data_IF_293987505692
#
_entry.id   IF_293987505692
#
_cell.length_a   1.000
_cell.length_b   1.000
_cell.length_c   1.000
_cell.angle_alpha   90.00
_cell.angle_beta   90.00
_cell.angle_gamma   90.00
#
_symmetry.space_group_name_H-M   'P 1'
#
loop_
_entity.id
_entity.type
_entity.pdbx_description
1 polymer ?
#
# COMPACT_ATOMS: atom_id res chain seq x y z
N UNK A 1 -20.68 13.89 0.92
CA UNK A 1 -21.14 13.32 2.74
C UNK A 1 -20.29 13.54 3.54
N UNK A 2 -20.02 14.32 4.04
CA UNK A 2 -18.67 14.06 5.64
C UNK A 2 -19.33 13.14 6.55
N UNK A 3 -19.11 12.30 6.52
CA UNK A 3 -19.38 11.73 7.69
C UNK A 3 -18.78 11.93 9.17
N UNK A 4 -19.07 12.24 9.93
CA UNK A 4 -18.91 12.85 11.42
C UNK A 4 -17.48 12.45 11.92
N UNK A 5 -16.38 13.43 12.20
CA UNK A 5 -15.36 12.96 12.21
C UNK A 5 -14.98 12.28 13.57
N UNK A 6 -15.75 12.08 14.57
CA UNK A 6 -15.88 11.40 15.97
C UNK A 6 -16.62 10.29 15.69
N UNK A 7 -16.87 9.41 15.17
CA UNK A 7 -17.08 8.58 14.94
C UNK A 7 -16.33 7.41 13.72
N UNK A 8 -15.48 8.28 13.11
CA UNK A 8 -14.48 7.45 12.43
C UNK A 8 -13.11 6.96 13.49
N UNK A 9 -12.79 8.23 14.48
CA UNK A 9 -12.14 7.83 15.08
C UNK A 9 -12.57 6.75 16.30
N UNK A 10 -13.38 6.63 16.75
CA UNK A 10 -13.60 5.57 17.88
C UNK A 10 -13.94 4.04 17.31
N UNK A 11 -13.24 3.68 16.16
CA UNK A 11 -13.53 2.61 15.40
C UNK A 11 -11.96 2.07 14.97
N UNK A 12 -11.30 2.64 15.25
CA UNK A 12 -9.62 2.81 14.70
C UNK A 12 -9.00 0.71 15.40
N UNK A 13 -9.41 0.92 16.47
CA UNK A 13 -9.06 -0.26 17.62
C UNK A 13 -10.41 -1.03 17.41
N UNK A 14 -10.27 -2.48 17.65
CA UNK A 14 -11.50 -3.06 18.15
C UNK A 14 -11.24 -3.34 19.76
N UNK A 15 -12.48 -4.14 20.57
CA UNK A 15 -12.54 -4.03 22.30
C UNK A 15 -11.33 -4.94 21.99
N UNK A 16 -10.22 -5.81 21.50
CA UNK A 16 -9.04 -6.75 22.17
C UNK A 16 -7.96 -5.24 21.27
N UNK A 17 -7.85 -4.58 20.93
CA UNK A 17 -6.83 -3.61 20.73
C UNK A 17 -6.19 -3.63 19.14
N UNK A 18 -7.34 -4.96 18.06
CA UNK A 18 -6.76 -4.99 17.13
C UNK A 18 -7.16 -3.77 16.07
N UNK A 19 -6.05 -3.21 15.01
CA UNK A 19 -6.65 -3.02 13.53
C UNK A 19 -7.55 -2.67 13.14
N UNK A 20 -8.79 -1.64 12.84
CA UNK A 20 -9.75 -2.08 11.84
C UNK A 20 -9.38 -1.33 10.51
N UNK A 21 -8.85 -2.31 9.46
CA UNK A 21 -7.97 -1.43 7.99
C UNK A 21 -8.71 -0.46 7.46
N UNK A 22 -10.55 -1.13 7.58
CA UNK A 22 -11.42 0.07 6.65
C UNK A 22 -10.95 1.15 7.58
N UNK A 23 -11.23 1.18 8.46
CA UNK A 23 -10.62 3.07 9.57
C UNK A 23 -9.80 3.46 9.16
N UNK A 24 -8.01 2.51 9.18
CA UNK A 24 -7.18 3.31 8.58
C UNK A 24 -7.10 3.54 7.75
N UNK A 25 -7.26 3.33 6.37
CA UNK A 25 -7.82 3.85 4.85
C UNK A 25 -8.96 4.71 5.20
N UNK A 26 -9.66 4.57 5.96
CA UNK A 26 -10.41 6.17 5.62
C UNK A 26 -9.45 7.31 6.77
N UNK A 27 -9.21 6.83 8.08
CA UNK A 27 -7.95 7.83 8.55
C UNK A 27 -7.43 8.28 7.98
N UNK A 28 -6.35 7.47 7.04
CA UNK A 28 -5.45 8.42 6.21
C UNK A 28 -5.92 9.21 4.96
N UNK A 29 -6.93 9.41 4.45
CA UNK A 29 -7.65 9.83 3.21
C UNK A 29 -7.70 11.24 4.53
N UNK A 30 -8.65 11.43 6.08
CA UNK A 30 -9.08 12.00 6.70
C UNK A 30 -7.59 13.10 6.94
N UNK A 31 -6.32 12.34 7.38
CA UNK A 31 -5.09 13.00 7.74
C UNK A 31 -4.82 13.77 6.22
N UNK A 32 -5.00 13.58 5.45
CA UNK A 32 -4.79 13.47 3.54
C UNK A 32 -5.53 15.26 3.75
N UNK A 33 -6.75 15.29 3.41
CA UNK A 33 -7.38 16.27 3.91
C UNK A 33 -7.18 17.20 4.74
N UNK A 34 -6.94 16.67 5.92
CA UNK A 34 -6.67 17.90 6.80
C UNK A 34 -5.10 18.83 6.43
N UNK A 35 -4.45 17.96 5.69
CA UNK A 35 -3.13 18.71 5.55
C UNK A 35 -3.28 20.33 4.45
N UNK A 36 -4.04 19.35 3.18
CA UNK A 36 -4.33 20.16 2.39
C UNK A 36 -5.04 21.31 2.71
N UNK A 37 -5.98 21.26 3.73
CA UNK A 37 -7.17 22.47 4.35
C UNK A 37 -5.99 23.15 5.14
N UNK A 38 -4.90 22.92 6.01
CA UNK A 38 -4.17 23.52 6.54
C UNK A 38 -2.95 24.13 5.80
N UNK A 39 -2.60 23.36 4.21
CA UNK A 39 -1.75 24.01 3.61
C UNK A 39 -2.44 25.37 2.85
N UNK A 40 -3.37 25.50 2.79
CA UNK A 40 -4.31 26.22 2.31
C UNK A 40 -4.60 27.49 3.51
N UNK A 41 -5.14 27.10 4.90
CA UNK A 41 -5.57 28.20 5.60
C UNK A 41 -4.26 29.08 6.01
N UNK A 42 -3.00 28.34 6.25
CA UNK A 42 -1.96 28.52 7.30
C UNK A 42 -0.80 29.42 6.72
N UNK A 43 -0.94 28.39 5.00
CA UNK A 43 0.59 28.97 4.53
C UNK A 43 0.02 29.47 2.83
N UNK A 44 -1.49 29.53 2.46
CA UNK A 44 -2.01 30.16 1.08
C UNK A 44 -1.53 29.36 -0.37
N UNK A 45 -1.36 27.64 0.21
CA UNK A 45 -0.73 26.92 -0.86
C UNK A 45 -2.19 25.77 -1.34
N UNK A 46 -3.04 25.89 -2.37
CA UNK A 46 -4.02 25.25 -2.77
C UNK A 46 -3.37 24.17 -3.82
N UNK A 47 -3.79 23.09 -3.01
CA UNK A 47 -3.58 21.88 -3.34
C UNK A 47 -4.67 20.64 -2.56
N UNK A 48 -4.62 19.37 -4.07
CA UNK A 48 -6.04 18.43 -3.70
C UNK A 48 -4.75 17.16 -3.58
N UNK A 49 -4.90 16.80 -2.01
CA UNK A 49 -4.26 15.36 -2.08
C UNK A 49 -5.17 14.11 -1.62
N UNK A 50 -5.16 12.96 -1.98
CA UNK A 50 -5.25 11.76 -1.86
C UNK A 50 -4.20 10.96 -1.11
N UNK A 51 -4.77 9.71 -0.74
CA UNK A 51 -4.39 9.16 0.17
C UNK A 51 -4.47 7.93 0.84
N UNK A 52 -4.57 6.83 1.08
CA UNK A 52 -5.06 5.87 1.28
C UNK A 52 -3.92 4.38 1.70
N UNK A 53 -4.16 3.55 1.85
CA UNK A 53 -3.87 2.04 2.64
C UNK A 53 -2.52 1.75 1.78
N UNK A 54 -1.40 1.40 1.85
CA UNK A 54 -0.63 0.42 0.89
C UNK A 54 0.15 -0.87 1.08
N UNK A 55 0.60 -1.71 0.70
CA UNK A 55 0.94 -2.93 0.90
C UNK A 55 0.29 -3.97 1.04
N UNK A 56 -1.21 -3.97 0.53
CA UNK A 56 -1.78 -4.77 1.02
C UNK A 56 -2.17 -5.51 2.12
N UNK A 57 -1.84 -4.63 2.88
CA UNK A 57 -2.45 -5.41 4.45
C UNK A 57 -3.81 -5.27 4.73
N UNK A 58 -4.37 -5.07 4.24
CA UNK A 58 -5.71 -5.24 3.92
C UNK A 58 -6.39 -6.72 3.71
N UNK A 59 -5.60 -7.15 2.90
CA UNK A 59 -5.19 -9.39 2.91
C UNK A 59 -5.50 -9.73 4.31
N UNK A 60 -5.37 -9.54 5.27
CA UNK A 60 -4.78 -9.95 6.81
C UNK A 60 -6.34 -9.87 7.33
N UNK A 61 -7.38 -8.77 7.02
CA UNK A 61 -8.12 -8.99 7.45
C UNK A 61 -9.35 -9.36 7.62
N UNK A 62 -10.41 -9.56 8.46
CA UNK A 62 -11.70 -10.75 8.32
C UNK A 62 -12.36 -9.82 7.65
N UNK A 63 -13.97 -10.37 7.49
CA UNK A 63 -15.00 -10.03 6.97
C UNK A 63 -15.40 -8.42 7.35
N UNK A 64 -14.99 -8.25 8.74
CA UNK A 64 -15.29 -6.56 9.01
C UNK A 64 -14.11 -5.64 9.01
N UNK A 65 -13.00 -6.01 8.20
CA UNK A 65 -12.14 -5.50 8.44
C UNK A 65 -10.80 -5.55 8.91
N UNK A 66 -11.34 -6.53 10.60
CA UNK A 66 -10.35 -6.18 11.35
C UNK A 66 -8.75 -7.25 11.23
N UNK A 67 -7.68 -6.72 11.40
CA UNK A 67 -6.56 -7.39 11.28
C UNK A 67 -6.64 -8.84 12.01
N UNK A 68 -6.32 -9.66 11.39
CA UNK A 68 -6.08 -11.23 11.92
C UNK A 68 -4.90 -11.83 12.34
N UNK A 69 -3.66 -11.02 12.08
CA UNK A 69 -2.63 -10.83 13.00
C UNK A 69 -1.86 -9.60 13.11
N UNK A 70 -1.33 -9.54 14.42
CA UNK A 70 -0.23 -8.39 14.51
C UNK A 70 0.06 -7.89 13.54
N UNK A 71 -0.60 -6.46 13.28
CA UNK A 71 0.23 -5.14 12.02
C UNK A 71 1.34 -4.63 13.08
N UNK A 72 2.55 -4.82 12.38
CA UNK A 72 3.37 -4.44 12.78
C UNK A 72 4.13 -2.99 12.40
N UNK A 73 3.71 -2.58 11.64
CA UNK A 73 4.27 -1.82 10.46
C UNK A 73 2.57 -0.91 9.52
N UNK A 74 2.68 0.55 9.83
CA UNK A 74 1.20 0.62 9.34
C UNK A 74 2.00 2.02 7.75
N UNK A 75 1.43 1.75 6.78
CA UNK A 75 1.78 2.35 5.43
C UNK A 75 0.80 2.90 4.59
N UNK A 76 1.02 4.10 4.13
CA UNK A 76 -0.14 5.05 3.26
C UNK A 76 0.57 5.35 2.42
N UNK A 77 0.01 5.67 1.22
CA UNK A 77 0.34 5.96 0.03
C UNK A 77 -0.76 7.42 -0.08
N UNK A 78 0.28 8.36 -0.58
CA UNK A 78 -0.47 9.97 -0.81
C UNK A 78 -0.04 10.43 -1.97
N UNK A 79 -0.99 10.50 -2.84
CA UNK A 79 -0.77 11.19 -4.65
C UNK A 79 -1.12 12.61 -4.12
N UNK A 80 0.42 13.30 -4.68
CA UNK A 80 0.64 14.53 -5.05
C UNK A 80 0.36 15.29 -6.30
N UNK A 81 -0.49 16.15 -6.41
CA UNK A 81 -0.42 16.76 -7.83
C UNK A 81 0.42 17.45 -8.41
N UNK A 82 0.48 16.97 -9.98
CA UNK A 82 1.67 17.77 -10.47
C UNK A 82 1.75 18.87 -11.03
N UNK A 83 2.20 19.94 -11.50
CA UNK A 83 2.17 21.18 -11.78
C UNK A 83 1.40 22.20 -10.38
N UNK A 84 1.81 21.72 -9.86
CA UNK A 84 0.84 22.17 -8.43
C UNK A 84 2.49 23.24 -7.78
N UNK A 85 1.66 23.40 -6.30
CA UNK A 85 3.00 24.82 -5.95
C UNK A 85 3.68 23.55 -5.14
N UNK A 86 3.22 22.48 -4.96
CA UNK A 86 4.38 21.62 -4.43
C UNK A 86 5.53 21.26 -4.77
N UNK A 87 5.97 21.67 -5.93
CA UNK A 87 7.01 21.56 -7.06
C UNK A 87 8.36 23.04 -6.37
N UNK A 88 7.30 23.66 -5.61
CA UNK A 88 8.62 24.42 -4.61
C UNK A 88 9.24 23.57 -3.70
N UNK A 89 10.47 23.11 -3.27
CA UNK A 89 10.80 23.11 -2.29
C UNK A 89 10.40 23.79 -0.96
N UNK A 90 10.31 24.48 -0.75
CA UNK A 90 9.69 25.14 0.47
C UNK A 90 8.07 24.90 0.86
N UNK A 91 7.44 24.80 -0.30
CA UNK A 91 6.24 24.08 0.18
C UNK A 91 6.30 22.66 0.31
N UNK A 92 7.19 21.93 -0.43
CA UNK A 92 7.30 20.84 -0.44
C UNK A 92 7.66 20.47 1.04
N UNK A 93 8.25 21.24 1.80
CA UNK A 93 9.02 20.53 2.82
C UNK A 93 7.66 21.07 4.15
N UNK A 94 6.96 22.47 3.27
CA UNK A 94 6.19 22.85 4.65
C UNK A 94 4.82 21.60 4.76
N UNK A 95 4.85 20.99 3.41
CA UNK A 95 3.81 19.50 3.44
C UNK A 95 4.33 18.76 4.36
N UNK A 96 5.52 18.46 4.30
CA UNK A 96 5.75 16.92 4.96
C UNK A 96 6.03 17.73 6.41
N UNK A 97 6.18 18.80 7.04
CA UNK A 97 5.67 19.21 8.58
C UNK A 97 4.40 18.88 8.90
N UNK A 98 3.73 18.91 8.37
CA UNK A 98 1.89 19.88 8.22
C UNK A 98 2.00 17.88 8.39
N UNK A 99 2.17 17.31 7.73
CA UNK A 99 2.00 15.59 7.60
C UNK A 99 2.62 14.92 8.77
N UNK A 100 3.62 15.32 9.07
CA UNK A 100 4.46 14.28 10.43
C UNK A 100 3.96 14.98 12.07
N UNK A 101 3.34 16.57 11.30
CA UNK A 101 2.36 16.97 13.21
C UNK A 101 1.24 16.57 12.79
N UNK A 102 0.60 16.19 11.77
CA UNK A 102 -0.86 16.00 11.79
C UNK A 102 -0.95 14.29 11.94
N UNK A 103 -0.01 13.56 11.58
CA UNK A 103 0.38 12.13 11.72
C UNK A 103 0.35 11.71 13.67
N UNK A 104 1.03 12.62 13.97
CA UNK A 104 1.43 12.63 15.53
C UNK A 104 -0.09 13.20 16.19
N UNK A 105 -0.55 13.92 15.79
CA UNK A 105 -2.35 14.42 16.28
C UNK A 105 -3.11 13.15 16.41
N UNK A 106 -3.16 12.78 14.95
CA UNK A 106 -4.17 11.93 14.59
C UNK A 106 -3.85 10.49 15.49
N UNK A 107 -2.56 9.68 15.69
CA UNK A 107 -2.27 8.68 16.17
C UNK A 107 -2.18 8.58 17.61
N UNK A 108 -2.14 9.81 18.03
CA UNK A 108 -1.67 10.00 19.48
C UNK A 108 -3.09 9.15 20.26
N UNK A 109 -4.13 9.55 20.26
CA UNK A 109 -5.10 8.81 21.08
C UNK A 109 -5.52 7.44 20.98
N UNK A 110 -4.79 6.53 20.24
CA UNK A 110 -4.94 5.36 20.05
C UNK A 110 -3.56 5.01 20.41
N UNK A 111 -2.85 5.33 21.52
CA UNK A 111 -1.12 4.87 22.18
C UNK A 111 0.05 4.63 21.15
N UNK A 112 -0.31 5.53 19.83
CA UNK A 112 1.05 5.94 19.20
C UNK A 112 1.42 6.73 18.99
N UNK A 113 2.93 6.35 19.55
CA UNK A 113 3.56 7.77 19.72
C UNK A 113 4.59 8.07 18.56
N UNK A 114 4.30 8.42 17.60
CA UNK A 114 5.00 8.95 16.85
C UNK A 114 6.44 9.70 16.68
N UNK A 115 7.63 9.28 16.66
CA UNK A 115 8.83 10.43 16.42
C UNK A 115 9.78 9.91 15.72
N UNK A 116 10.83 10.70 15.29
CA UNK A 116 11.86 10.78 14.83
C UNK A 116 11.73 10.72 13.51
N UNK A 117 10.94 11.99 12.67
CA UNK A 117 10.40 11.90 11.47
C UNK A 117 11.64 11.76 10.46
N UNK A 118 11.84 11.03 9.52
CA UNK A 118 12.71 11.12 8.28
C UNK A 118 12.00 11.28 7.16
N UNK A 119 11.97 12.42 6.43
CA UNK A 119 11.70 12.39 4.69
C UNK A 119 12.70 12.74 4.08
N UNK A 120 12.32 12.09 2.63
CA UNK A 120 13.46 12.87 1.24
C UNK A 120 14.02 11.70 1.03
N UNK A 121 13.38 10.47 1.33
CA UNK A 121 14.26 9.26 0.72
C UNK A 121 13.72 9.22 -0.77
N UNK A 122 14.64 9.08 -1.52
CA UNK A 122 13.87 8.49 -2.94
C UNK A 122 13.65 6.81 -2.65
N UNK A 123 12.15 6.92 -3.15
CA UNK A 123 12.11 5.15 -3.48
C UNK A 123 12.48 4.66 -4.74
N UNK A 124 13.09 3.57 -4.66
CA UNK A 124 14.05 2.76 -6.20
C UNK A 124 12.76 2.36 -6.88
N UNK A 125 13.06 2.34 -8.46
CA UNK A 125 12.08 2.10 -9.32
C UNK A 125 11.04 3.20 -9.63
N UNK A 126 11.04 4.51 -9.02
CA UNK A 126 10.46 5.36 -9.14
C UNK A 126 11.22 6.44 -10.49
N UNK A 127 10.03 7.53 -10.93
CA UNK A 127 10.46 8.23 -11.96
C UNK A 127 11.65 9.24 -11.46
N UNK A 128 12.51 9.25 -12.42
CA UNK A 128 13.89 10.13 -12.36
C UNK A 128 13.87 11.73 -12.12
N UNK A 129 12.36 12.49 -12.63
CA UNK A 129 12.32 13.15 -12.59
C UNK A 129 11.79 13.81 -11.46
N UNK A 130 10.33 13.01 -11.01
CA UNK A 130 9.56 13.21 -10.35
C UNK A 130 9.46 11.66 -9.30
N UNK A 131 10.30 11.63 -8.52
CA UNK A 131 10.92 9.98 -7.25
C UNK A 131 9.32 10.32 -6.13
N UNK A 132 9.24 9.34 -6.33
CA UNK A 132 8.21 8.84 -4.96
C UNK A 132 9.31 9.09 -3.64
N UNK A 133 8.57 9.68 -3.15
CA UNK A 133 9.47 9.98 -1.69
C UNK A 133 8.85 9.57 -0.49
N UNK A 134 9.56 9.28 0.76
CA UNK A 134 8.35 8.76 1.97
C UNK A 134 9.01 9.71 3.31
N UNK A 135 7.85 9.73 4.02
CA UNK A 135 8.19 10.38 5.21
C UNK A 135 7.71 9.01 6.15
N UNK A 136 8.35 8.54 7.25
CA UNK A 136 8.54 7.56 7.95
C UNK A 136 9.00 8.10 9.83
N UNK A 137 8.36 7.70 10.69
CA UNK A 137 8.25 8.28 11.44
C UNK A 137 8.05 6.61 13.03
N UNK A 138 8.93 6.70 13.75
CA UNK A 138 8.74 5.40 14.56
C UNK A 138 8.18 5.53 16.15
N UNK A 139 7.14 4.56 16.29
CA UNK A 139 6.59 4.57 17.53
C UNK A 139 7.57 3.92 18.49
N UNK A 140 7.19 5.07 19.41
CA UNK A 140 8.09 4.52 21.55
C UNK A 140 6.96 3.97 21.83
N UNK A 141 5.81 3.22 21.69
CA UNK A 141 4.87 2.51 22.57
C UNK A 141 5.25 0.71 21.57
N UNK A 142 6.10 1.04 20.87
CA UNK A 142 6.12 -0.35 20.41
C UNK A 142 5.14 -1.45 19.71
N UNK A 143 3.95 -0.95 19.44
CA UNK A 143 2.83 -0.96 19.14
C UNK A 143 2.63 -1.54 17.67
N UNK A 144 3.12 -0.10 16.96
CA UNK A 144 4.04 -0.86 15.71
C UNK A 144 5.47 -0.69 15.80
N UNK A 145 6.34 -0.89 14.96
CA UNK A 145 7.64 -0.56 14.21
C UNK A 145 7.74 0.81 14.06
N UNK A 146 6.68 1.01 13.05
CA UNK A 146 7.05 2.21 12.54
C UNK A 146 5.91 2.54 11.32
N UNK A 147 5.22 4.05 11.20
CA UNK A 147 4.86 4.08 10.20
C UNK A 147 5.35 5.10 9.08
N UNK A 148 5.20 4.64 7.59
CA UNK A 148 5.82 5.52 6.60
C UNK A 148 4.75 5.49 5.57
N UNK A 149 5.07 6.61 4.99
CA UNK A 149 3.80 7.07 4.20
C UNK A 149 4.67 7.42 2.88
N UNK A 150 4.18 6.98 1.56
CA UNK A 150 4.73 7.05 0.46
C UNK A 150 3.99 8.03 -0.30
N UNK A 151 4.72 9.57 -1.10
CA UNK A 151 4.44 10.01 -1.55
C UNK A 151 4.67 10.28 -3.42
N UNK A 152 3.86 9.95 -4.32
CA UNK A 152 4.18 9.90 -5.37
C UNK A 152 3.49 10.78 -6.45
N UNK A 153 3.76 11.52 -6.98
CA UNK A 153 3.39 12.30 -8.30
C UNK A 153 2.51 11.80 -8.92
N UNK A 154 1.36 12.27 -8.43
CA UNK A 154 -0.01 12.25 -10.26
C UNK A 154 -1.09 12.60 -9.02
N UNK A 155 -2.43 12.87 -9.91
CA UNK A 155 -3.34 13.37 -9.50
C UNK A 155 -4.40 11.93 -9.32
N UNK A 156 -3.60 10.61 -9.56
CA UNK A 156 -4.65 9.61 -9.77
C UNK A 156 -5.14 9.27 -8.33
N UNK A 157 -6.16 8.08 -8.32
CA UNK A 157 -7.02 7.89 -7.43
C UNK A 157 -5.72 6.69 -6.97
N UNK A 158 -6.28 6.81 -5.75
CA UNK A 158 -5.97 5.62 -4.45
C UNK A 158 -5.38 4.30 -5.15
N UNK A 159 -6.39 3.54 -5.94
CA UNK A 159 -6.80 2.34 -6.56
C UNK A 159 -5.42 2.36 -8.25
N UNK A 160 -5.45 3.56 -8.86
CA UNK A 160 -4.60 3.77 -9.64
C UNK A 160 -2.96 3.56 -9.37
N UNK A 161 -2.79 4.57 -7.80
CA UNK A 161 -1.58 4.37 -7.69
C UNK A 161 -0.88 3.53 -6.94
N UNK A 162 -1.98 2.15 -6.72
CA UNK A 162 -1.62 1.05 -5.97
C UNK A 162 -1.38 0.05 -7.53
N UNK A 163 -1.79 0.13 -8.13
CA UNK A 163 -1.52 -0.99 -9.99
C UNK A 163 -0.64 -0.23 -10.26
N UNK A 164 -0.17 0.97 -10.02
CA UNK A 164 1.21 1.24 -10.47
C UNK A 164 2.42 1.13 -9.79
N UNK A 165 2.12 1.51 -8.41
CA UNK A 165 3.33 0.80 -7.64
C UNK A 165 3.89 -0.47 -7.73
N UNK A 166 2.41 -1.62 -7.54
CA UNK A 166 2.48 -2.75 -8.34
C UNK A 166 4.04 -2.87 -9.16
N UNK A 167 4.18 -2.05 -10.47
CA UNK A 167 5.07 -2.48 -10.94
C UNK A 167 6.33 -1.93 -10.69
N UNK A 168 6.22 -1.33 -9.52
CA UNK A 168 7.72 -0.82 -9.40
C UNK A 168 8.10 -1.72 -8.12
N UNK A 169 7.06 -2.67 -7.18
CA UNK A 169 7.32 -3.84 -6.72
C UNK A 169 7.41 -5.15 -7.05
N UNK A 170 7.34 -4.97 -8.27
CA UNK A 170 7.86 -6.48 -9.06
C UNK A 170 9.04 -6.30 -9.19
N UNK A 171 10.02 -5.40 -9.63
CA UNK A 171 11.20 -5.10 -9.80
C UNK A 171 11.95 -5.14 -8.68
N UNK A 172 11.72 -4.51 -7.47
CA UNK A 172 12.33 -4.79 -6.06
C UNK A 172 11.99 -6.34 -5.68
N UNK A 173 11.09 -7.20 -6.08
CA UNK A 173 10.96 -8.37 -5.60
C UNK A 173 11.73 -9.32 -6.81
N UNK A 174 11.56 -9.06 -7.97
CA UNK A 174 12.09 -9.74 -9.23
C UNK A 174 13.83 -9.91 -8.85
N UNK A 175 14.38 -9.18 -8.15
CA UNK A 175 16.03 -8.58 -8.09
C UNK A 175 16.11 -9.90 -6.96
N UNK A 176 14.94 -9.93 -5.96
CA UNK A 176 15.22 -11.07 -4.87
C UNK A 176 14.96 -12.35 -5.54
N UNK A 177 14.37 -12.69 -6.50
CA UNK A 177 13.84 -13.84 -7.06
C UNK A 177 14.55 -13.59 -8.22
N UNK A 178 15.47 -13.76 -9.13
CA UNK A 178 16.18 -13.92 -10.00
C UNK A 178 16.48 -15.36 -10.14
N UNK A 179 16.23 -15.80 -11.42
CA UNK A 179 16.28 -17.30 -12.05
C UNK A 179 17.71 -17.32 -12.41
N UNK A 180 18.34 -16.57 -12.90
CA UNK A 180 19.36 -16.43 -12.83
C UNK A 180 21.01 -16.54 -12.06
N UNK A 181 20.38 -16.36 -10.90
CA UNK A 181 21.24 -16.11 -9.69
C UNK A 181 20.48 -17.52 -8.60
N UNK A 182 21.75 -18.00 -8.25
CA UNK A 182 20.81 -18.91 -6.60
C UNK A 182 20.51 -17.83 -6.29
N UNK A 183 19.35 -18.44 -5.64
CA UNK A 183 18.74 -17.65 -4.36
C UNK A 183 19.41 -16.81 -3.27
N UNK A 184 19.86 -16.14 -2.57
CA UNK A 184 20.82 -15.83 -1.53
C UNK A 184 20.34 -16.07 -0.41
N UNK A 185 21.55 -16.46 0.59
CA UNK A 185 20.93 -16.73 2.09
C UNK A 185 20.35 -15.32 2.61
N UNK A 186 18.96 -15.10 3.59
CA UNK A 186 18.52 -13.86 4.00
C UNK A 186 18.39 -14.45 4.81
N UNK A 187 18.20 -13.07 5.82
CA UNK A 187 17.58 -13.28 6.93
C UNK A 187 15.82 -13.34 7.49
N UNK A 188 15.32 -13.91 7.75
CA UNK A 188 14.03 -14.61 8.03
C UNK A 188 12.87 -13.31 7.87
N UNK A 189 13.41 -11.96 8.21
CA UNK A 189 12.78 -10.85 7.88
C UNK A 189 12.21 -10.48 6.41
N UNK A 190 13.89 -10.45 6.33
CA UNK A 190 14.16 -9.84 4.96
C UNK A 190 13.19 -11.36 4.06
N UNK A 191 13.10 -12.55 4.09
CA UNK A 191 12.12 -13.11 3.28
C UNK A 191 10.73 -12.95 3.88
N UNK A 192 10.48 -12.33 4.91
CA UNK A 192 9.46 -12.45 5.50
C UNK A 192 8.30 -11.02 4.67
N UNK A 193 9.24 -10.75 4.48
CA UNK A 193 8.80 -8.94 3.52
C UNK A 193 8.88 -9.10 2.21
N UNK A 194 9.44 -9.91 1.49
CA UNK A 194 9.48 -10.43 0.18
C UNK A 194 8.67 -11.35 -0.26
N UNK A 195 8.26 -12.43 0.82
CA UNK A 195 7.12 -13.46 0.56
C UNK A 195 5.77 -12.58 1.11
N UNK A 196 5.73 -11.19 1.55
CA UNK A 196 4.79 -10.60 2.00
C UNK A 196 4.40 -10.07 0.72
N UNK A 197 5.49 -9.23 0.09
CA UNK A 197 5.14 -8.53 -1.36
C UNK A 197 4.36 -9.21 -2.52
N UNK A 198 5.15 -10.73 -2.33
CA UNK A 198 4.25 -11.82 -3.54
C UNK A 198 3.27 -11.71 -3.34
N UNK A 199 2.91 -11.75 -2.20
CA UNK A 199 1.30 -11.40 -1.86
C UNK A 199 0.68 -11.15 -2.57
N UNK A 200 1.25 -9.12 -2.05
CA UNK A 200 0.40 -8.15 -1.97
C UNK A 200 0.59 -8.32 -3.80
N UNK A 201 1.31 -8.34 -4.43
CA UNK A 201 1.60 -8.46 -5.65
C UNK A 201 0.34 -9.00 -6.63
N UNK A 202 0.08 -10.25 -6.12
CA UNK A 202 -0.64 -11.63 -7.01
C UNK A 202 -2.07 -11.01 -6.41
N UNK A 203 -2.57 -10.86 -5.23
CA UNK A 203 -3.98 -10.41 -4.90
C UNK A 203 -4.11 -9.09 -5.21
N UNK A 204 -3.69 -8.29 -5.72
CA UNK A 204 -3.45 -6.81 -6.74
C UNK A 204 -3.63 -7.06 -7.87
N UNK A 205 -2.93 -8.25 -8.42
CA UNK A 205 -3.34 -8.71 -10.44
C UNK A 205 -4.19 -9.48 -10.49
N UNK A 206 -4.75 -9.96 -9.52
CA UNK A 206 -5.43 -10.99 -9.74
C UNK A 206 -6.49 -11.73 -10.94
N UNK A 207 -7.51 -10.93 -10.71
CA UNK A 207 -8.54 -10.35 -11.86
C UNK A 207 -7.73 -9.92 -12.97
N UNK A 208 -6.54 -9.70 -13.64
CA UNK A 208 -5.95 -9.63 -15.02
C UNK A 208 -5.48 -10.56 -14.79
N UNK A 209 -4.97 -11.56 -14.06
CA UNK A 209 -4.09 -13.12 -14.52
C UNK A 209 -4.90 -13.66 -15.61
N UNK A 210 -4.17 -14.56 -16.46
CA UNK A 210 -4.80 -15.61 -16.96
C UNK A 210 -5.18 -16.75 -16.35
N UNK A 211 -5.92 -17.41 -16.86
CA UNK A 211 -6.67 -18.84 -16.17
C UNK A 211 -5.52 -19.53 -15.86
N UNK A 212 -4.97 -20.26 -17.28
CA UNK A 212 -3.57 -21.06 -16.99
C UNK A 212 -2.76 -20.60 -15.74
N UNK A 213 -2.60 -19.39 -15.61
CA UNK A 213 -1.38 -19.04 -14.47
C UNK A 213 -2.36 -18.88 -13.21
N UNK A 214 -3.67 -18.27 -13.04
CA UNK A 214 -4.29 -19.14 -12.10
C UNK A 214 -4.43 -20.04 -11.66
N UNK A 215 -4.49 -21.03 -12.72
CA UNK A 215 -4.62 -22.79 -11.98
C UNK A 215 -3.25 -23.27 -11.28
N UNK A 216 -2.06 -22.35 -11.85
CA UNK A 216 -0.89 -23.23 -11.64
C UNK A 216 -0.47 -21.80 -10.20
N UNK A 217 -0.45 -20.99 -10.43
CA UNK A 217 0.06 -20.29 -8.96
C UNK A 217 -0.74 -20.09 -7.56
N UNK A 218 -2.50 -19.85 -8.22
CA UNK A 218 -3.32 -19.62 -7.03
C UNK A 218 -3.11 -20.86 -5.84
N UNK A 219 -2.83 -21.98 -5.83
CA UNK A 219 -2.66 -22.78 -4.79
C UNK A 219 -1.41 -22.90 -4.15
N UNK A 220 -0.22 -22.21 -4.48
CA UNK A 220 1.19 -21.88 -3.90
C UNK A 220 0.97 -20.30 -2.94
N UNK A 221 0.03 -19.53 -3.57
CA UNK A 221 -0.17 -18.15 -3.16
C UNK A 221 -1.15 -18.52 -2.28
N UNK A 222 -2.41 -18.96 -2.14
CA UNK A 222 -3.17 -19.83 -1.19
C UNK A 222 -2.62 -20.17 -0.10
N UNK A 223 -1.67 -21.05 0.06
CA UNK A 223 -0.60 -21.97 0.84
C UNK A 223 -0.08 -20.80 1.82
N UNK A 224 0.79 -20.02 1.03
CA UNK A 224 1.54 -18.84 1.69
C UNK A 224 0.73 -17.99 2.41
N UNK A 225 0.04 -17.82 1.77
CA UNK A 225 -1.02 -17.17 2.75
C UNK A 225 -1.56 -17.48 3.57
N UNK A 226 -1.89 -19.02 3.67
CA UNK A 226 -2.34 -19.79 5.11
C UNK A 226 -1.03 -19.61 6.32
N UNK A 227 0.30 -19.71 5.80
CA UNK A 227 1.41 -19.91 6.41
C UNK A 227 1.89 -18.65 6.76
N UNK A 228 1.54 -17.48 6.58
CA UNK A 228 1.10 -16.07 6.50
C UNK A 228 -0.08 -15.74 8.21
N UNK A 229 -0.82 -16.11 7.80
CA UNK A 229 -2.35 -16.09 9.24
C UNK A 229 -1.68 -16.97 10.26
N UNK A 230 -1.24 -18.48 10.06
CA UNK A 230 -0.92 -18.91 11.07
C UNK A 230 0.46 -18.22 11.92
N UNK A 231 0.97 -17.25 10.95
CA UNK A 231 2.90 -16.82 11.50
C UNK A 231 3.75 -17.61 11.31
N UNK A 232 4.83 -17.64 10.34
CA UNK A 232 5.63 -17.95 10.16
C UNK A 232 6.79 -17.37 11.16
N UNK A 233 7.24 -19.03 12.22
CA UNK A 233 8.21 -18.61 13.13
C UNK A 233 9.51 -19.51 13.31
N UNK A 234 9.87 -20.32 12.37
CA UNK A 234 11.24 -20.69 12.14
C UNK A 234 11.80 -20.22 10.67
N UNK A 235 13.27 -20.09 10.82
CA UNK A 235 13.95 -19.90 9.75
C UNK A 235 13.80 -20.78 8.50
N UNK A 236 13.69 -21.99 8.71
CA UNK A 236 13.38 -23.47 7.94
C UNK A 236 12.49 -23.32 7.26
N UNK A 237 11.30 -22.77 7.87
CA UNK A 237 9.94 -22.42 6.56
C UNK A 237 10.19 -21.27 6.49
N UNK A 238 10.28 -20.44 6.79
CA UNK A 238 10.63 -19.15 6.05
C UNK A 238 10.87 -18.99 4.62
N UNK A 239 12.20 -20.10 4.88
CA UNK A 239 13.70 -20.71 3.49
C UNK A 239 12.63 -21.38 2.65
N UNK A 240 11.97 -22.70 3.21
CA UNK A 240 10.89 -23.30 2.67
C UNK A 240 9.90 -22.39 1.61
N UNK A 241 9.46 -21.57 1.75
CA UNK A 241 8.65 -20.37 1.55
C UNK A 241 9.45 -19.92 0.24
N UNK A 242 10.39 -19.29 0.70
CA UNK A 242 11.24 -18.80 -0.52
C UNK A 242 11.50 -19.27 -1.52
N UNK A 243 12.07 -20.27 -1.45
CA UNK A 243 12.52 -21.20 -2.46
C UNK A 243 11.47 -21.99 -3.15
N UNK A 244 10.32 -22.04 -2.48
CA UNK A 244 9.27 -22.49 -3.16
C UNK A 244 7.98 -21.81 -4.18
N UNK A 245 8.30 -20.36 -3.68
CA UNK A 245 8.10 -19.06 -4.48
C UNK A 245 9.18 -18.74 -5.43
N UNK A 246 10.45 -19.16 -5.24
CA UNK A 246 11.60 -18.42 -5.82
C UNK A 246 11.03 -19.65 -7.21
N UNK A 247 11.43 -21.25 -6.86
CA UNK A 247 10.77 -22.19 -8.03
C UNK A 247 9.98 -21.99 -8.90
N UNK A 248 8.72 -21.73 -8.83
CA UNK A 248 7.92 -21.15 -9.03
C UNK A 248 7.65 -19.99 -10.18
N UNK A 249 8.61 -19.35 -10.26
CA UNK A 249 8.80 -18.84 -11.04
C UNK A 249 7.60 -17.48 -11.36
N UNK A 250 6.59 -17.37 -10.30
CA UNK A 250 5.25 -16.71 -10.51
C UNK A 250 5.61 -15.04 -10.44
N UNK A 251 7.20 -14.91 -9.88
CA UNK A 251 7.09 -13.10 -10.15
C UNK A 251 6.63 -12.94 -11.34
N UNK A 252 7.71 -14.13 -12.55
CA UNK A 252 7.54 -13.18 -14.05
C UNK A 252 6.45 -13.47 -15.17
N UNK A 253 5.34 -14.31 -14.37
CA UNK A 253 4.17 -14.36 -14.83
C UNK A 253 3.46 -13.48 -14.28
N UNK A 254 3.60 -13.06 -13.22
CA UNK A 254 2.94 -11.23 -12.96
C UNK A 254 3.54 -10.26 -13.68
N UNK A 255 4.95 -10.31 -13.84
CA UNK A 255 5.31 -8.77 -14.82
C UNK A 255 4.56 -9.44 -16.01
N UNK A 256 4.59 -10.05 -16.64
CA UNK A 256 3.91 -9.87 -17.99
C UNK A 256 2.44 -10.10 -18.14
N UNK A 257 1.98 -9.95 -17.12
CA UNK A 257 0.23 -9.90 -17.14
C UNK A 257 0.15 -8.14 -17.09
N UNK A 258 1.73 -7.39 -17.09
CA UNK A 258 1.26 -6.37 -16.98
C UNK A 258 1.87 -5.65 -17.83
N UNK A 259 2.91 -6.46 -18.89
CA UNK A 259 3.70 -5.93 -20.03
C UNK A 259 2.53 -5.62 -21.55
N UNK A 260 1.66 -6.03 -21.80
CA UNK A 260 0.73 -6.06 -22.91
C UNK A 260 -0.07 -5.06 -22.79
N UNK A 261 -0.87 -4.69 -21.50
CA UNK A 261 -1.47 -3.42 -21.80
C UNK A 261 -0.78 -1.81 -21.80
N UNK A 262 0.49 -2.20 -20.87
CA UNK A 262 1.61 -1.14 -20.88
C UNK A 262 1.79 -0.73 -22.69
N UNK A 263 2.49 -1.40 -23.00
CA UNK A 263 3.08 -1.73 -23.70
C UNK A 263 2.53 -1.30 -25.33
N UNK A 264 0.71 -1.28 -25.30
CA UNK A 264 -0.25 -1.06 -26.28
C UNK A 264 -0.48 0.36 -25.67
N UNK A 265 0.14 0.97 -24.54
CA UNK A 265 0.22 2.47 -24.48
C UNK A 265 1.99 3.19 -24.81
N UNK A 266 2.65 2.51 -25.33
CA UNK A 266 3.84 3.07 -25.59
C UNK A 266 4.65 3.11 -24.73
N UNK A 267 4.54 2.34 -22.85
CA UNK A 267 4.89 2.64 -21.91
C UNK A 267 6.00 1.06 -21.75
N UNK A 268 7.13 1.29 -21.41
CA UNK A 268 7.92 0.41 -20.66
C UNK A 268 7.84 -0.02 -19.78
N UNK A 269 7.61 -1.10 -19.13
CA UNK A 269 7.29 -1.54 -17.43
C UNK A 269 8.40 -1.71 -17.02
N UNK A 270 9.67 -2.24 -17.76
CA UNK A 270 10.62 -2.40 -17.60
C UNK A 270 11.82 -0.84 -17.04
N UNK A 271 11.13 -0.08 -17.89
CA UNK A 271 11.83 1.59 -17.97
C UNK A 271 11.21 2.32 -17.15
N UNK A 272 10.03 2.52 -15.97
CA UNK A 272 9.55 3.30 -15.13
C UNK A 272 10.01 4.42 -14.94
N UNK A 273 11.31 4.30 -14.59
CA UNK A 273 12.49 5.67 -14.03
C UNK A 273 12.39 6.26 -15.52
N UNK A 274 12.41 6.06 -16.66
CA UNK A 274 12.17 6.74 -17.95
C UNK A 274 10.80 6.95 -18.74
N UNK A 275 9.96 6.77 -17.82
CA UNK A 275 8.57 7.17 -18.16
C UNK A 275 7.74 8.78 -18.50
N UNK A 276 7.47 9.42 -19.70
CA UNK A 276 7.03 10.63 -19.63
C UNK A 276 6.40 11.10 -17.96
N UNK A 277 6.83 12.38 -17.58
CA UNK A 277 6.06 12.72 -16.25
C UNK A 277 4.52 12.66 -15.76
N UNK A 278 3.85 13.32 -17.44
CA UNK A 278 2.68 12.95 -17.25
C UNK A 278 2.09 11.70 -17.43
N UNK A 279 2.92 10.97 -17.45
CA UNK A 279 2.56 9.15 -17.58
C UNK A 279 2.84 8.74 -15.85
N UNK A 280 3.27 9.53 -15.06
CA UNK A 280 3.64 8.50 -13.66
C UNK A 280 2.34 8.37 -13.12
N UNK A 281 2.39 6.98 -12.58
CA UNK A 281 1.01 6.66 -11.92
C UNK A 281 0.27 6.19 -13.01
N UNK A 282 0.40 6.38 -14.38
CA UNK A 282 -0.63 6.15 -15.17
C UNK A 282 -1.08 4.63 -15.40
N UNK A 283 -2.18 4.40 -15.43
CA UNK A 283 -2.68 2.89 -15.50
C UNK A 283 -3.64 2.93 -16.95
N UNK A 284 -3.47 1.93 -18.03
CA UNK A 284 -4.38 1.38 -18.88
C UNK A 284 -5.07 1.51 -18.41
N UNK A 285 -6.89 1.75 -19.40
CA UNK A 285 -7.74 1.68 -19.04
C UNK A 285 -8.50 0.31 -18.96
N UNK A 286 -8.25 -0.56 -19.73
CA UNK A 286 -8.02 -1.90 -19.53
C UNK A 286 -7.69 -2.80 -18.09
N UNK A 287 -6.66 -2.25 -17.91
CA UNK A 287 -6.10 -2.65 -16.50
C UNK A 287 -6.61 -2.16 -15.11
N UNK A 288 -7.17 -0.73 -14.91
CA UNK A 288 -8.27 -0.03 -14.60
C UNK A 288 -9.77 -0.83 -13.86
N UNK A 289 -9.94 -1.19 -15.36
CA UNK A 289 -11.32 -1.84 -15.18
C UNK A 289 -11.11 -2.96 -14.59
N UNK A 290 -10.01 -3.82 -14.46
CA UNK A 290 -10.12 -5.23 -14.03
C UNK A 290 -9.71 -5.26 -12.62
N UNK A 291 -9.06 -4.02 -12.47
CA UNK A 291 -7.94 -4.17 -10.79
C UNK A 291 -8.86 -2.90 -9.85
N UNK A 292 -9.31 -1.63 -10.61
CA UNK A 292 -9.88 -0.91 -9.75
C UNK A 292 -11.12 -1.47 -8.76
N UNK A 293 -11.87 -2.20 -9.32
CA UNK A 293 -13.43 -2.54 -8.36
C UNK A 293 -12.61 -3.58 -8.02
N UNK A 294 -11.86 -4.92 -7.74
CA UNK A 294 -11.31 -5.84 -6.43
C UNK A 294 -11.13 -4.67 -5.59
N UNK A 295 -10.16 -3.91 -5.44
CA UNK A 295 -9.46 -3.14 -4.58
C UNK A 295 -10.65 -2.29 -3.96
N UNK A 296 -11.30 -1.50 -4.43
CA UNK A 296 -12.63 -0.21 -4.03
C UNK A 296 -13.49 -1.37 -3.31
N UNK A 297 -13.71 -2.99 -3.67
CA UNK A 297 -15.12 -3.35 -2.97
C UNK A 297 -14.43 -4.05 -2.17
N UNK A 298 -13.35 -4.31 -1.53
CA UNK A 298 -12.99 -4.90 -0.72
C UNK A 298 -13.00 -4.23 0.55
N UNK A 299 -12.92 -2.42 0.43
CA UNK A 299 -13.23 -1.70 1.62
C UNK A 299 -14.51 -1.53 1.78
N UNK A 300 -15.38 -1.98 0.79
CA UNK A 300 -16.84 -1.31 0.70
C UNK A 300 -17.22 -2.56 1.03
N UNK A 301 -16.85 -4.26 1.21
CA UNK A 301 -17.12 -5.13 1.69
C UNK A 301 -17.16 -4.66 3.45
N UNK A 302 -16.05 -4.41 3.88
CA UNK A 302 -15.77 -4.15 5.08
C UNK A 302 -16.57 -3.33 5.78
N UNK A 303 -17.05 -2.20 4.94
CA UNK A 303 -18.06 -0.99 5.36
C UNK A 303 -19.37 -1.69 5.79
N UNK A 304 -20.14 -2.82 4.55
CA UNK A 304 -21.39 -3.26 4.45
C UNK A 304 -22.00 -4.19 5.43
N UNK A 305 -20.53 -4.66 6.05
CA UNK A 305 -20.19 -5.96 6.91
C UNK A 305 -20.34 -5.63 8.29
N UNK A 306 -19.66 -4.45 8.51
CA UNK A 306 -19.92 -3.81 10.01
C UNK A 306 -21.27 -2.99 9.71
N UNK A 307 -21.98 -2.36 9.24
CA UNK A 307 -23.13 -1.63 9.30
C UNK A 307 -24.55 -2.85 9.13
N UNK A 308 -24.43 -4.23 8.92
CA UNK A 308 -25.02 -4.96 8.98
C UNK A 308 -25.40 -5.45 10.46
N UNK A 309 -23.58 -5.67 11.26
CA UNK A 309 -23.47 -6.42 12.58
C UNK A 309 -24.57 -5.10 13.67
N UNK A 310 -24.20 -3.76 12.99
CA UNK A 310 -24.41 -2.79 14.11
C UNK A 310 -25.91 -2.33 13.51
N UNK A 311 -27.00 -3.05 13.09
CA UNK A 311 -28.29 -3.16 12.85
C UNK A 311 -28.22 -4.42 12.98
N UNK A 312 -28.91 -5.12 13.99
CA UNK A 312 -29.47 -6.43 14.21
C UNK A 312 -31.02 -6.01 13.84
N UNK A 313 -31.45 -7.11 12.73
CA UNK A 313 -32.96 -7.10 12.44
C UNK A 313 -33.77 -7.32 13.55
N UNK A 314 -34.22 -6.46 14.09
CA UNK A 314 -35.27 -6.50 15.42
C UNK A 314 -36.35 -7.90 14.87
N UNK A 315 -36.06 -9.34 15.16
CA UNK A 315 -36.91 -10.35 14.95
C UNK A 315 -37.53 -10.24 16.25
#
# INVERSE_FOLDING_TARGET
MIQNTSNISAKFLDSNGRFNLYYLHQLYNHISNTVARRLFEEHYIDVTLTAGMWGGSYLVANDNGIARSNVVRLYSLVNLPQNSPLEDPQHFETLMKLYEQTLRSTFSPYNLQLQDPRWGEKIPYSNKHKPTTALQMWDQTRRVNYLRVFFVWNSATWEESIIYDTIRNIKVVKELLDLNHRPPRKDMAEIKFLLQDVLIIYFTLHSALSEEFVEHGEPIVKDLLKAFLKGIREEEEAQDWYHKVYSSALIYGLEESLEKPYKDKGLNIHKVEDWPIEKINYVPPELLEKLGPPLKNQFLKFKNNMEKVNFPTAN
#
